data_IF_295289808274
#
_entry.id   IF_295289808274
#
_cell.length_a   1.000
_cell.length_b   1.000
_cell.length_c   1.000
_cell.angle_alpha   90.00
_cell.angle_beta   90.00
_cell.angle_gamma   90.00
#
_symmetry.space_group_name_H-M   'P 1'
#
loop_
_entity.id
_entity.type
_entity.pdbx_description
1 polymer ?
#
# COMPACT_ATOMS: atom_id res chain seq x y z
N UNK A 1 -6.94 12.27 -14.06
CA UNK A 1 -5.82 11.56 -12.96
C UNK A 1 -5.97 10.16 -12.69
N UNK A 2 -6.76 9.44 -12.34
CA UNK A 2 -7.42 8.38 -11.75
C UNK A 2 -6.69 7.11 -13.10
N UNK A 3 -7.24 7.21 -14.28
CA UNK A 3 -6.49 6.66 -14.96
C UNK A 3 -5.12 6.36 -15.21
N UNK A 4 -4.11 7.34 -15.05
CA UNK A 4 -3.13 7.10 -15.02
C UNK A 4 -2.61 6.55 -13.69
N UNK A 5 -2.79 6.55 -12.43
CA UNK A 5 -2.86 6.50 -11.32
C UNK A 5 -3.03 4.62 -11.81
N UNK A 6 -4.05 4.44 -12.62
CA UNK A 6 -4.26 2.77 -12.88
C UNK A 6 -3.51 2.22 -13.44
N UNK A 7 -2.97 2.70 -14.33
CA UNK A 7 -1.88 2.40 -15.22
C UNK A 7 -0.69 2.16 -15.15
N UNK A 8 -0.14 3.44 -13.70
CA UNK A 8 1.37 2.96 -13.09
C UNK A 8 1.12 1.75 -12.27
N UNK A 9 -0.11 1.90 -11.28
CA UNK A 9 -0.22 0.94 -10.48
C UNK A 9 0.00 -0.79 -11.31
N UNK A 10 -0.48 -0.99 -12.57
CA UNK A 10 -0.33 -2.11 -13.54
C UNK A 10 0.56 -2.60 -13.76
N UNK A 11 1.57 -1.28 -14.17
CA UNK A 11 2.87 -1.51 -14.89
C UNK A 11 3.72 -1.91 -13.25
N UNK A 12 3.17 -1.55 -12.27
CA UNK A 12 4.10 -1.24 -11.72
C UNK A 12 3.77 -2.73 -10.54
N UNK A 13 2.73 -3.28 -11.20
CA UNK A 13 2.83 -5.12 -10.77
C UNK A 13 3.35 -6.01 -11.57
N UNK A 14 3.35 -5.35 -13.11
CA UNK A 14 3.86 -6.53 -13.67
C UNK A 14 5.47 -6.45 -13.82
N UNK A 15 5.91 -5.19 -13.23
CA UNK A 15 7.52 -4.74 -13.06
C UNK A 15 8.03 -5.40 -11.51
N UNK A 16 6.98 -5.67 -10.67
CA UNK A 16 7.30 -6.37 -9.39
C UNK A 16 7.91 -5.35 -8.26
N UNK A 17 7.10 -3.95 -8.82
CA UNK A 17 7.32 -2.38 -8.41
C UNK A 17 6.87 -2.22 -6.84
N UNK A 18 7.06 -2.04 -5.71
CA UNK A 18 5.91 -1.56 -4.86
C UNK A 18 5.35 -0.30 -5.38
N UNK A 19 3.76 -0.70 -5.08
CA UNK A 19 3.30 1.08 -4.47
C UNK A 19 2.98 1.85 -3.52
N UNK A 20 3.17 2.52 -2.93
CA UNK A 20 2.52 3.20 -1.95
C UNK A 20 1.64 4.24 -2.49
N UNK A 21 0.56 3.86 -2.16
CA UNK A 21 -0.81 4.24 -2.30
C UNK A 21 -1.39 5.57 -1.29
N UNK A 22 -1.79 6.36 -1.54
CA UNK A 22 -2.08 7.77 -0.88
C UNK A 22 -3.76 7.52 -0.16
N UNK A 23 -4.60 8.76 -0.19
CA UNK A 23 -5.78 8.39 0.82
C UNK A 23 -6.81 7.87 -0.68
N UNK A 24 -8.04 8.32 -0.29
CA UNK A 24 -9.02 7.79 -0.65
C UNK A 24 -9.42 7.86 -2.56
N UNK A 25 -9.02 8.88 -3.12
CA UNK A 25 -8.72 8.67 -4.63
C UNK A 25 -7.74 7.88 -5.11
N UNK A 26 -6.72 7.94 -4.84
CA UNK A 26 -5.40 6.60 -4.89
C UNK A 26 -5.92 5.39 -4.79
N UNK A 27 -6.70 5.12 -3.45
CA UNK A 27 -7.56 3.88 -3.77
C UNK A 27 -8.49 3.39 -4.77
N UNK A 28 -9.43 4.30 -4.30
CA UNK A 28 -10.15 3.97 -6.07
C UNK A 28 -9.48 3.57 -7.04
N UNK A 29 -8.55 4.18 -7.44
CA UNK A 29 -7.92 3.70 -8.85
C UNK A 29 -6.83 2.37 -8.43
N UNK A 30 -6.40 2.27 -7.41
CA UNK A 30 -6.17 1.00 -6.72
C UNK A 30 -6.73 -0.08 -6.85
N UNK A 31 -8.12 -0.01 -6.65
CA UNK A 31 -9.55 -0.55 -6.68
C UNK A 31 -9.48 -1.10 -7.86
N UNK A 32 -9.26 0.13 -8.74
CA UNK A 32 -9.71 -0.39 -10.47
C UNK A 32 -8.67 -1.03 -10.94
N UNK A 33 -7.26 -0.76 -10.65
CA UNK A 33 -6.65 -1.41 -10.94
C UNK A 33 -6.46 -3.22 -10.29
N UNK A 34 -7.26 -3.27 -9.82
CA UNK A 34 -7.13 -4.72 -9.23
C UNK A 34 -8.32 -5.43 -9.47
N UNK A 35 -9.01 -4.37 -9.63
CA UNK A 35 -10.37 -5.16 -10.50
C UNK A 35 -9.94 -5.58 -11.71
N UNK A 36 -9.38 -5.48 -13.10
CA UNK A 36 -8.91 -5.25 -13.92
C UNK A 36 -7.97 -6.39 -13.83
N UNK A 37 -6.77 -6.53 -12.63
CA UNK A 37 -5.48 -7.55 -12.24
C UNK A 37 -5.55 -7.95 -11.19
N UNK A 38 -6.27 -8.95 -10.63
CA UNK A 38 -6.10 -9.13 -9.28
C UNK A 38 -4.57 -9.26 -8.50
N UNK A 39 -3.88 -9.81 -9.19
CA UNK A 39 -2.53 -9.87 -9.03
C UNK A 39 -1.69 -8.57 -8.46
N UNK A 40 -2.56 -7.22 -9.30
CA UNK A 40 -1.63 -5.90 -8.98
C UNK A 40 -1.91 -5.46 -7.01
N UNK A 41 -2.69 -6.33 -6.25
CA UNK A 41 -2.77 -6.19 -4.69
C UNK A 41 -1.45 -6.64 -4.10
N UNK A 42 -0.91 -7.67 -4.89
CA UNK A 42 0.80 -7.93 -4.19
C UNK A 42 1.49 -6.63 -4.07
N UNK A 43 1.63 -5.66 -4.87
CA UNK A 43 2.30 -4.50 -4.97
C UNK A 43 1.87 -3.39 -3.71
N UNK A 44 0.67 -3.48 -3.74
CA UNK A 44 -0.10 -2.39 -3.03
C UNK A 44 0.01 -2.12 -1.58
N UNK A 45 0.70 -1.02 -0.61
CA UNK A 45 0.68 -0.51 0.30
C UNK A 45 0.21 0.39 0.62
N UNK A 46 -0.47 1.00 1.85
CA UNK A 46 -1.50 2.00 1.96
C UNK A 46 -1.18 2.42 2.69
N UNK A 47 -0.79 3.80 2.24
CA UNK A 47 -0.07 5.11 3.86
C UNK A 47 -0.73 5.25 4.61
N UNK A 48 -1.73 5.78 4.55
CA UNK A 48 -2.96 6.61 5.24
C UNK A 48 -4.36 6.06 5.48
N UNK A 49 -4.81 6.01 6.26
CA UNK A 49 -6.19 6.15 6.14
C UNK A 49 -6.73 7.36 6.46
N UNK A 50 -7.25 7.22 5.29
CA UNK A 50 -8.32 8.82 4.77
C UNK A 50 -9.09 8.71 5.73
N UNK A 51 -9.98 10.05 6.20
CA UNK A 51 -11.13 10.21 6.79
C UNK A 51 -12.40 9.93 6.06
N UNK A 52 -12.62 9.81 4.86
CA UNK A 52 -13.32 9.45 3.99
C UNK A 52 -13.85 8.27 4.31
N UNK A 53 -15.60 8.16 4.37
CA UNK A 53 -15.41 6.48 4.70
C UNK A 53 -15.65 5.69 3.94
N UNK A 54 -15.95 6.61 2.34
CA UNK A 54 -15.81 5.54 1.31
C UNK A 54 -14.31 5.02 1.02
N UNK A 55 -13.26 5.71 1.75
CA UNK A 55 -11.34 4.66 1.97
C UNK A 55 -11.73 3.62 2.58
N UNK A 56 -11.87 3.15 3.49
CA UNK A 56 -12.14 1.70 3.94
C UNK A 56 -13.11 0.69 3.36
N UNK A 57 -13.98 1.31 2.75
CA UNK A 57 -15.02 0.31 1.63
C UNK A 57 -14.20 -0.06 0.78
N UNK A 58 -13.20 1.14 0.34
CA UNK A 58 -12.27 0.60 -0.47
C UNK A 58 -11.38 -0.50 -0.57
N UNK A 59 -10.64 -0.33 0.71
CA UNK A 59 -9.78 -1.03 1.29
C UNK A 59 -10.09 -2.96 1.62
N UNK A 60 -11.49 -2.74 1.86
CA UNK A 60 -12.33 -3.89 2.25
C UNK A 60 -12.31 -4.58 1.04
N UNK A 61 -12.70 -3.83 0.04
CA UNK A 61 -13.27 -4.23 -1.64
C UNK A 61 -11.97 -4.81 -2.13
N UNK A 62 -10.71 -4.29 -1.96
CA UNK A 62 -8.85 -4.49 -2.31
C UNK A 62 -8.86 -6.13 -1.13
N UNK A 63 -9.20 -6.05 -0.31
CA UNK A 63 -8.77 -6.97 0.35
C UNK A 63 -9.25 -8.20 0.23
N UNK A 64 -10.94 -8.12 -0.54
CA UNK A 64 -11.72 -9.41 -0.53
C UNK A 64 -11.39 -9.48 -2.17
N UNK A 65 -11.09 -8.72 -3.14
CA UNK A 65 -10.24 -8.81 -4.41
C UNK A 65 -8.85 -10.12 -4.28
N UNK A 66 -8.27 -9.69 -3.48
CA UNK A 66 -6.88 -10.58 -3.18
C UNK A 66 -7.62 -12.11 -2.69
N UNK A 67 -8.16 -11.88 -1.78
CA UNK A 67 -8.05 -13.55 -0.86
C UNK A 67 -9.06 -14.11 -1.93
N UNK A 68 -9.94 -14.22 -2.62
CA UNK A 68 -10.69 -14.44 -3.55
C UNK A 68 -10.20 -15.46 -4.81
N UNK A 69 -8.99 -14.33 -4.70
CA UNK A 69 -8.30 -15.09 -6.47
C UNK A 69 -6.43 -15.51 -5.52
N UNK A 70 -6.85 -16.20 -4.05
CA UNK A 70 -5.98 -16.71 -3.26
C UNK A 70 -4.43 -16.07 -3.30
N UNK A 71 -4.66 -14.85 -3.33
CA UNK A 71 -3.52 -13.94 -2.88
C UNK A 71 -3.55 -13.44 -1.65
N UNK A 72 -2.37 -12.66 -0.92
CA UNK A 72 -2.44 -12.08 0.35
C UNK A 72 -3.13 -10.86 0.01
N UNK A 73 -3.88 -10.61 1.36
CA UNK A 73 -4.45 -9.33 1.26
C UNK A 73 -3.37 -8.19 1.86
N UNK A 74 -3.22 -7.30 0.77
CA UNK A 74 -2.48 -5.98 1.43
C UNK A 74 -2.47 -5.47 2.65
N UNK A 75 -1.30 -5.12 3.59
CA UNK A 75 -1.90 -4.62 5.01
C UNK A 75 -2.52 -2.94 4.98
N UNK A 76 -2.91 -3.51 6.38
CA UNK A 76 -3.80 -2.10 6.84
C UNK A 76 -2.80 -0.98 6.30
N UNK A 77 -3.53 0.21 6.39
CA UNK A 77 -2.64 1.61 6.30
C UNK A 77 -1.99 2.06 7.21
N UNK A 78 -0.83 2.50 6.85
CA UNK A 78 0.47 2.88 8.03
C UNK A 78 0.07 3.67 8.72
N UNK A 79 -0.42 4.69 8.64
CA UNK A 79 -1.02 5.63 8.87
C UNK A 79 -2.22 5.83 9.31
N UNK A 80 -3.30 6.95 10.58
CA UNK A 80 -3.94 7.65 10.68
C UNK A 80 -4.43 8.66 11.28
N UNK A 81 -3.94 9.66 10.81
CA UNK A 81 -4.22 10.71 11.22
C UNK A 81 -4.77 12.17 10.58
N UNK A 82 -5.93 11.67 10.26
CA UNK A 82 -7.05 12.21 9.87
C UNK A 82 -6.90 13.09 8.57
N UNK A 83 -6.15 13.27 7.51
CA UNK A 83 -5.81 13.58 6.68
C UNK A 83 -6.47 13.50 5.04
N UNK A 84 -6.73 14.58 4.66
CA UNK A 84 -7.67 15.02 3.90
C UNK A 84 -7.27 15.40 2.38
N UNK A 85 -6.11 15.78 1.92
CA UNK A 85 -5.37 16.40 0.85
C UNK A 85 -5.47 16.06 -0.01
N UNK A 86 -4.93 14.52 -0.23
CA UNK A 86 -4.44 13.99 -1.10
C UNK A 86 -3.24 14.32 -1.60
N UNK A 87 -3.11 14.54 -2.90
CA UNK A 87 -1.81 14.27 -3.91
C UNK A 87 -0.40 13.50 -3.83
N UNK A 88 -0.64 12.65 -3.18
CA UNK A 88 0.49 11.58 -2.52
C UNK A 88 1.13 12.41 -0.93
N UNK A 89 0.62 13.37 -0.41
CA UNK A 89 0.92 13.61 1.08
C UNK A 89 0.70 12.45 1.75
N UNK A 90 -0.24 11.24 2.02
CA UNK A 90 -0.01 10.67 3.08
C UNK A 90 1.13 9.49 2.87
N UNK A 91 1.33 9.18 1.44
CA UNK A 91 2.28 8.53 0.57
C UNK A 91 3.86 8.91 1.16
N UNK A 92 4.33 10.26 1.28
CA UNK A 92 5.41 11.05 0.91
C UNK A 92 5.59 10.99 2.62
N UNK A 93 4.50 10.96 3.88
CA UNK A 93 4.58 11.00 4.97
C UNK A 93 5.35 9.57 5.23
N UNK A 94 4.54 8.67 4.69
CA UNK A 94 5.07 7.34 5.08
C UNK A 94 6.25 6.52 4.78
N UNK A 95 6.81 7.50 3.96
CA UNK A 95 8.31 7.16 3.02
C UNK A 95 9.10 6.43 4.30
N UNK A 96 9.31 7.79 5.47
CA UNK A 96 10.66 7.67 6.32
C UNK A 96 9.98 6.21 7.06
N UNK A 97 8.84 5.78 7.24
CA UNK A 97 8.42 4.46 8.47
C UNK A 97 8.83 3.44 7.26
N UNK A 98 8.58 3.56 5.89
CA UNK A 98 8.98 1.98 5.33
C UNK A 98 10.84 2.37 5.43
N UNK A 99 11.34 3.24 5.13
CA UNK A 99 12.97 3.14 4.96
C UNK A 99 13.40 2.64 6.85
N UNK A 100 12.77 3.04 7.61
CA UNK A 100 13.25 2.55 9.05
C UNK A 100 12.34 1.18 8.91
N UNK A 101 11.32 0.32 8.59
CA UNK A 101 11.39 -0.90 8.39
C UNK A 101 12.12 -1.55 7.47
N UNK A 102 13.00 -1.46 6.50
CA UNK A 102 14.38 -1.29 5.70
C UNK A 102 14.87 -1.69 7.02
N UNK A 103 15.42 -0.59 7.32
CA UNK A 103 16.37 -0.63 8.01
C UNK A 103 16.75 -1.94 9.30
N UNK A 104 15.39 -1.95 10.32
CA UNK A 104 15.50 -2.58 10.79
C UNK A 104 15.86 -4.37 10.45
N UNK A 105 15.70 -4.81 9.23
CA UNK A 105 16.35 -5.89 8.56
C UNK A 105 17.68 -6.31 8.72
N UNK A 106 18.25 -5.07 8.82
CA UNK A 106 19.88 -5.04 9.73
C UNK A 106 20.23 -5.21 10.96
N UNK A 107 19.18 -5.12 12.01
CA UNK A 107 19.60 -5.27 13.22
C UNK A 107 20.34 -6.59 13.14
N UNK A 108 20.78 -6.98 14.28
CA UNK A 108 21.62 -7.80 14.78
C UNK A 108 20.58 -8.73 15.01
N UNK A 109 20.76 -10.13 15.18
CA UNK A 109 20.15 -10.75 15.70
C UNK A 109 20.85 -11.29 17.32
N UNK A 110 19.89 -11.96 17.76
CA UNK A 110 20.58 -12.50 19.33
C UNK A 110 21.44 -13.12 19.23
N UNK A 111 21.89 -14.02 18.20
CA UNK A 111 23.11 -15.48 17.80
C UNK A 111 23.98 -14.43 18.00
N UNK A 112 23.94 -13.53 17.41
CA UNK A 112 25.28 -12.10 16.59
C UNK A 112 25.62 -11.30 17.76
N UNK A 113 25.02 -11.63 18.70
CA UNK A 113 25.10 -10.27 20.16
C UNK A 113 26.03 -11.21 21.24
N UNK A 114 25.65 -12.48 21.20
CA UNK A 114 26.19 -13.80 21.97
C UNK A 114 27.67 -13.46 21.86
N UNK A 115 28.18 -13.65 20.69
CA UNK A 115 29.60 -14.09 20.08
C UNK A 115 30.44 -13.33 20.31
N UNK A 116 29.83 -11.92 20.72
CA UNK A 116 30.79 -10.67 21.27
C UNK A 116 31.74 -10.51 23.08
#
# INVERSE_FOLDING_TARGET
>A
EIAGIVGAILEASERGVPTLVDGFICTVAALLAASISPWATRVMMFSTLSAERGHEIALNAIAKIAETNGLPAPPAPALSMGLRLGEGTGAVLAVPLLRSACQMLRMATLSELTQM
#
